data_IF_643510015867
#
_entry.id   IF_643510015867
#
_cell.length_a   1.000
_cell.length_b   1.000
_cell.length_c   1.000
_cell.angle_alpha   90.00
_cell.angle_beta   90.00
_cell.angle_gamma   90.00
#
_symmetry.space_group_name_H-M   'P 1'
#
loop_
_entity.id
_entity.type
_entity.pdbx_description
1 polymer ?
#
# COMPACT_ATOMS: atom_id res chain seq x y z
N UNK A 1 -25.75 -34.42 1.41
CA UNK A 1 -25.19 -33.79 -0.03
C UNK A 1 -24.80 -32.13 0.32
N UNK A 2 -24.01 -31.69 1.31
CA UNK A 2 -23.81 -30.40 1.33
C UNK A 2 -23.71 -29.60 0.20
N UNK A 3 -24.77 -28.45 0.38
CA UNK A 3 -25.04 -27.20 -0.54
C UNK A 3 -23.68 -26.35 -0.27
N UNK A 4 -23.63 -25.63 -1.60
CA UNK A 4 -22.51 -24.50 -1.54
C UNK A 4 -23.35 -23.54 -2.45
N UNK A 5 -23.59 -22.87 -0.83
CA UNK A 5 -24.04 -21.28 -0.93
C UNK A 5 -22.68 -20.04 -2.25
N UNK A 6 -23.39 -20.27 -3.26
CA UNK A 6 -22.07 -18.99 -4.14
C UNK A 6 -22.91 -17.91 -3.81
N UNK A 7 -21.66 -16.80 -2.07
CA UNK A 7 -21.86 -16.48 -1.84
C UNK A 7 -21.45 -15.39 -3.36
N UNK A 8 -22.07 -14.15 -3.52
CA UNK A 8 -21.83 -13.24 -5.08
C UNK A 8 -21.19 -11.90 -4.26
N UNK A 9 -19.70 -12.58 -4.65
CA UNK A 9 -18.61 -10.83 -4.34
C UNK A 9 -18.68 -10.87 -6.06
N UNK A 10 -19.03 -9.26 -6.18
CA UNK A 10 -18.70 -8.85 -7.75
C UNK A 10 -17.34 -9.17 -7.91
N UNK A 11 -17.22 -10.14 -8.76
CA UNK A 11 -16.12 -10.08 -9.97
C UNK A 11 -16.03 -9.08 -10.67
N UNK A 12 -14.48 -8.43 -10.09
CA UNK A 12 -13.91 -6.83 -10.40
C UNK A 12 -13.31 -7.57 -11.34
N UNK A 13 -13.85 -7.57 -12.70
CA UNK A 13 -12.55 -8.11 -13.84
C UNK A 13 -11.68 -7.31 -14.17
N UNK A 14 -10.24 -7.88 -14.08
CA UNK A 14 -9.17 -6.55 -14.47
C UNK A 14 -9.34 -6.41 -15.24
N UNK A 15 -9.00 -4.63 -15.21
CA UNK A 15 -9.04 -4.34 -16.80
C UNK A 15 -7.12 -4.15 -17.34
N UNK A 16 -6.86 -4.60 -18.66
CA UNK A 16 -5.54 -4.83 -18.90
C UNK A 16 -5.50 -3.65 -20.07
N UNK A 17 -4.99 -2.48 -20.09
CA UNK A 17 -4.33 -1.59 -21.40
C UNK A 17 -3.26 -2.23 -22.37
N UNK A 18 -3.53 -2.48 -23.54
CA UNK A 18 -2.44 -2.93 -24.34
C UNK A 18 -2.25 -1.79 -24.92
N UNK A 19 -0.61 -0.99 -25.63
CA UNK A 19 -0.50 0.08 -26.30
C UNK A 19 0.64 -0.97 -27.40
N UNK A 20 0.54 -0.80 -28.63
CA UNK A 20 1.15 -1.51 -29.50
C UNK A 20 0.70 -0.75 -30.87
N UNK A 21 1.19 -0.22 -31.62
CA UNK A 21 1.32 -0.17 -33.15
C UNK A 21 0.77 -0.78 -34.06
N UNK A 22 1.02 -2.22 -33.88
CA UNK A 22 0.91 -3.05 -34.71
C UNK A 22 -0.72 -3.81 -34.24
N UNK A 23 -1.61 -4.06 -35.25
CA UNK A 23 -3.27 -4.38 -34.56
C UNK A 23 -3.36 -5.73 -34.10
N UNK A 24 -2.35 -6.47 -35.15
CA UNK A 24 -2.07 -7.92 -34.67
C UNK A 24 -1.43 -8.38 -33.71
N UNK A 25 -0.81 -7.65 -33.15
CA UNK A 25 -0.05 -8.50 -31.89
C UNK A 25 -1.36 -8.04 -30.68
N UNK A 26 -2.04 -6.84 -30.77
CA UNK A 26 -3.15 -6.58 -30.02
C UNK A 26 -4.02 -7.91 -29.66
N UNK A 27 -4.79 -7.98 -31.33
CA UNK A 27 -5.67 -8.93 -31.06
C UNK A 27 -5.36 -10.40 -30.66
N UNK A 28 -4.04 -10.59 -31.03
CA UNK A 28 -3.50 -11.85 -30.07
C UNK A 28 -3.43 -12.03 -28.81
N UNK A 29 -2.59 -10.85 -28.15
CA UNK A 29 -2.69 -10.50 -26.81
C UNK A 29 -3.93 -10.64 -25.65
N UNK A 30 -4.76 -9.57 -26.45
CA UNK A 30 -6.13 -9.75 -25.81
C UNK A 30 -7.13 -10.69 -26.17
N UNK A 31 -6.96 -11.68 -27.13
CA UNK A 31 -8.08 -12.95 -27.45
C UNK A 31 -7.37 -14.12 -25.79
N UNK A 32 -5.65 -14.13 -25.83
CA UNK A 32 -4.94 -14.32 -25.00
C UNK A 32 -5.33 -14.13 -23.33
N UNK A 33 -6.00 -13.02 -23.09
CA UNK A 33 -6.15 -12.58 -21.77
C UNK A 33 -8.17 -12.27 -21.84
N UNK A 34 -8.30 -12.41 -22.84
CA UNK A 34 -9.98 -12.23 -22.26
C UNK A 34 -10.54 -14.08 -22.49
N UNK A 35 -9.80 -14.91 -22.69
CA UNK A 35 -9.95 -16.12 -22.33
C UNK A 35 -9.89 -16.54 -20.99
N UNK A 36 -9.06 -15.60 -19.92
CA UNK A 36 -8.51 -15.85 -18.58
C UNK A 36 -9.50 -15.03 -17.84
N UNK A 37 -10.76 -14.09 -18.65
CA UNK A 37 -11.64 -13.31 -18.04
C UNK A 37 -11.19 -12.08 -18.07
N UNK A 38 -9.88 -11.70 -18.05
CA UNK A 38 -9.73 -10.05 -17.99
C UNK A 38 -10.22 -9.36 -18.89
N UNK A 39 -10.83 -7.89 -18.88
CA UNK A 39 -11.61 -7.08 -19.50
C UNK A 39 -10.81 -6.49 -20.55
N UNK A 40 -10.60 -6.51 -21.69
CA UNK A 40 -9.30 -5.15 -22.24
C UNK A 40 -9.48 -3.84 -22.81
N UNK A 41 -9.01 -3.62 -22.99
CA UNK A 41 -8.81 -1.82 -23.55
C UNK A 41 -7.21 -2.32 -24.33
N UNK A 42 -7.28 -0.75 -25.67
CA UNK A 42 -6.36 -0.72 -26.24
C UNK A 42 -5.81 0.64 -26.49
N UNK A 43 -4.20 0.78 -27.51
CA UNK A 43 -4.23 1.99 -27.48
C UNK A 43 -2.73 1.88 -28.52
N UNK A 44 -2.84 2.16 -29.92
CA UNK A 44 -2.30 2.09 -31.09
C UNK A 44 -1.16 3.26 -31.03
N UNK A 45 -0.77 3.78 -29.84
CA UNK A 45 -0.08 5.41 -29.79
C UNK A 45 -0.39 6.09 -28.23
N UNK A 46 1.09 6.39 -28.13
CA UNK A 46 1.43 6.96 -26.59
C UNK A 46 0.07 7.94 -26.46
N UNK A 47 -0.13 8.80 -27.33
CA UNK A 47 -0.99 9.60 -27.03
C UNK A 47 -2.91 8.85 -26.99
N UNK A 48 -3.36 8.26 -27.61
CA UNK A 48 -4.05 7.70 -27.67
C UNK A 48 -4.06 6.16 -26.16
N UNK A 49 -2.77 5.97 -25.66
CA UNK A 49 -3.05 5.41 -24.54
C UNK A 49 -3.00 6.26 -23.19
N UNK A 50 -2.47 7.35 -22.98
CA UNK A 50 -2.94 8.39 -22.50
C UNK A 50 -4.62 9.04 -22.54
N UNK A 51 -5.01 9.02 -23.72
CA UNK A 51 -6.58 9.53 -23.22
C UNK A 51 -7.48 8.36 -22.63
N UNK A 52 -6.76 6.66 -23.22
CA UNK A 52 -7.53 5.87 -22.46
C UNK A 52 -7.46 6.07 -21.14
N UNK A 53 -6.26 6.56 -20.82
CA UNK A 53 -5.82 6.57 -19.00
C UNK A 53 -6.66 7.49 -18.25
N UNK A 54 -7.08 8.50 -19.10
CA UNK A 54 -7.86 9.71 -18.84
C UNK A 54 -9.33 9.05 -18.46
N UNK A 55 -9.74 8.25 -18.75
CA UNK A 55 -11.16 7.73 -18.67
C UNK A 55 -11.29 6.41 -17.80
N UNK A 56 -10.77 5.72 -18.30
CA UNK A 56 -10.22 4.18 -17.28
C UNK A 56 -8.70 3.88 -16.81
N UNK A 57 -8.70 3.61 -15.64
CA UNK A 57 -7.84 3.15 -14.92
C UNK A 57 -7.89 1.63 -15.64
N UNK A 58 -6.78 1.10 -15.87
CA UNK A 58 -6.31 -0.14 -16.09
C UNK A 58 -6.00 -0.42 -14.82
N UNK A 59 -5.75 -2.24 -14.86
CA UNK A 59 -5.20 -2.74 -13.75
C UNK A 59 -3.67 -3.37 -14.05
N UNK A 60 -3.06 -2.84 -15.00
CA UNK A 60 -1.99 -3.48 -15.42
C UNK A 60 -1.73 -3.28 -16.95
N UNK A 61 -0.79 -2.53 -17.63
CA UNK A 61 -0.15 -1.34 -19.07
C UNK A 61 0.74 -3.09 -19.87
N UNK A 62 0.33 -3.47 -20.76
CA UNK A 62 1.46 -4.20 -21.47
C UNK A 62 1.78 -2.79 -22.82
N UNK A 63 2.84 -2.43 -22.74
CA UNK A 63 3.67 -1.72 -23.48
C UNK A 63 4.46 -2.08 -24.65
N UNK A 64 4.16 -1.60 -26.06
CA UNK A 64 5.41 -2.09 -26.60
C UNK A 64 6.47 -1.18 -26.99
N UNK A 65 7.38 -1.73 -26.89
CA UNK A 65 9.09 -0.79 -26.90
C UNK A 65 9.35 0.20 -27.79
N UNK A 66 9.27 -0.89 -29.22
CA UNK A 66 9.39 0.43 -29.79
C UNK A 66 7.92 0.67 -30.94
N UNK A 67 7.72 1.87 -30.65
CA UNK A 67 6.79 2.49 -31.28
C UNK A 67 6.95 3.90 -32.13
N UNK A 68 6.43 4.17 -33.69
CA UNK A 68 7.13 4.62 -34.55
C UNK A 68 7.19 6.08 -34.27
N UNK A 69 6.52 6.78 -33.03
CA UNK A 69 6.39 8.34 -32.84
C UNK A 69 6.80 8.77 -31.59
N UNK A 70 6.63 7.75 -30.73
CA UNK A 70 6.83 8.09 -28.81
C UNK A 70 7.89 6.95 -28.82
N UNK A 71 8.39 6.57 -28.27
CA UNK A 71 9.66 5.40 -27.62
C UNK A 71 8.43 4.68 -26.05
N UNK A 72 8.15 3.31 -25.88
CA UNK A 72 7.23 3.31 -25.22
C UNK A 72 8.09 3.43 -23.41
N UNK A 73 9.22 3.71 -23.38
CA UNK A 73 10.13 3.82 -22.87
C UNK A 73 9.63 5.47 -22.12
N UNK A 74 9.43 6.17 -22.70
CA UNK A 74 8.97 7.96 -22.70
C UNK A 74 7.98 7.54 -22.13
N UNK A 75 6.48 6.63 -22.63
CA UNK A 75 5.78 6.57 -21.84
C UNK A 75 5.31 5.77 -20.79
N UNK A 76 5.98 4.75 -20.43
CA UNK A 76 6.42 4.26 -19.12
C UNK A 76 6.91 5.38 -18.13
N UNK A 77 8.23 6.25 -18.11
CA UNK A 77 8.62 7.21 -17.33
C UNK A 77 7.69 8.23 -17.20
N UNK A 78 6.59 8.85 -18.18
CA UNK A 78 6.19 9.53 -17.60
C UNK A 78 4.39 9.12 -17.11
N UNK A 79 4.31 7.57 -17.11
CA UNK A 79 3.07 7.32 -16.38
C UNK A 79 3.69 7.21 -14.78
N UNK A 80 5.45 7.06 -14.51
CA UNK A 80 5.79 6.31 -13.60
C UNK A 80 6.07 7.56 -12.85
N UNK A 81 6.24 8.78 -13.36
CA UNK A 81 6.24 9.76 -12.53
C UNK A 81 5.21 10.70 -12.28
N UNK A 82 3.79 10.26 -12.60
CA UNK A 82 2.57 10.52 -12.59
C UNK A 82 2.13 9.94 -11.01
N UNK A 83 1.64 10.06 -9.74
CA UNK A 83 1.18 9.62 -8.84
C UNK A 83 -0.32 9.05 -8.70
N UNK A 84 -0.88 9.15 -9.97
CA UNK A 84 -1.94 8.76 -10.44
C UNK A 84 -1.82 7.17 -10.70
N UNK A 85 -0.51 6.94 -12.07
CA UNK A 85 -0.30 6.10 -12.58
C UNK A 85 0.78 5.21 -12.35
N UNK A 86 2.05 5.77 -11.07
CA UNK A 86 3.08 4.74 -10.72
C UNK A 86 2.97 3.73 -10.29
N UNK A 87 1.56 3.30 -9.35
CA UNK A 87 1.19 2.18 -8.59
C UNK A 87 0.58 1.19 -9.90
N UNK A 88 0.40 1.42 -11.24
CA UNK A 88 0.46 0.34 -12.10
C UNK A 88 1.26 -0.37 -12.80
N UNK A 89 1.57 -1.82 -12.75
CA UNK A 89 2.48 -2.68 -13.47
C UNK A 89 2.37 -2.10 -14.71
N UNK A 90 3.48 -1.88 -15.62
CA UNK A 90 3.57 -1.80 -16.83
C UNK A 90 4.35 -3.19 -17.27
N UNK A 91 4.44 -4.18 -18.02
CA UNK A 91 5.21 -5.57 -18.75
C UNK A 91 5.33 -4.50 -20.23
N UNK A 92 6.74 -4.76 -20.40
CA UNK A 92 7.00 -4.19 -21.95
C UNK A 92 6.70 -5.48 -22.87
N UNK A 93 6.53 -5.19 -23.91
CA UNK A 93 6.28 -6.16 -25.31
C UNK A 93 7.41 -5.61 -25.84
N UNK A 94 8.20 -6.83 -26.39
CA UNK A 94 10.14 -6.60 -27.23
C UNK A 94 9.83 -7.66 -28.07
N UNK A 95 10.12 -7.08 -29.01
CA UNK A 95 10.96 -8.06 -29.99
C UNK A 95 12.65 -7.99 -29.85
N UNK A 96 12.97 -7.48 -28.87
CA UNK A 96 14.87 -7.15 -28.74
C UNK A 96 15.33 -8.22 -28.27
N UNK A 97 16.06 -8.95 -28.80
CA UNK A 97 17.00 -10.06 -28.06
C UNK A 97 18.35 -9.42 -27.42
N UNK A 98 18.64 -7.98 -27.31
CA UNK A 98 19.19 -7.41 -26.79
C UNK A 98 19.16 -6.64 -25.17
N UNK A 99 19.90 -7.31 -24.34
CA UNK A 99 19.68 -6.89 -23.38
C UNK A 99 19.82 -5.97 -22.77
N UNK A 100 20.02 -4.78 -23.23
CA UNK A 100 20.09 -3.74 -23.07
C UNK A 100 18.66 -2.76 -22.89
N UNK A 101 18.44 -3.22 -23.87
CA UNK A 101 16.88 -2.74 -23.86
C UNK A 101 15.88 -2.79 -22.66
N UNK A 102 16.31 -4.13 -22.03
CA UNK A 102 15.51 -4.96 -21.11
C UNK A 102 15.87 -4.36 -20.18
N UNK A 103 16.79 -3.95 -19.70
CA UNK A 103 17.97 -3.37 -18.79
C UNK A 103 17.34 -1.20 -17.87
N UNK A 104 17.12 -1.02 -19.50
CA UNK A 104 16.54 0.19 -20.14
C UNK A 104 15.30 0.42 -19.82
N UNK A 105 14.38 -0.83 -19.85
CA UNK A 105 13.12 -0.90 -19.14
C UNK A 105 12.97 -1.13 -17.96
N UNK A 106 13.83 -1.41 -17.12
CA UNK A 106 13.34 -1.66 -15.92
C UNK A 106 14.00 -0.04 -15.13
N UNK A 107 14.76 0.51 -15.94
CA UNK A 107 15.12 1.59 -15.07
C UNK A 107 14.19 2.60 -15.17
N UNK A 108 13.79 2.80 -16.50
CA UNK A 108 11.97 3.29 -16.61
C UNK A 108 10.78 3.16 -15.76
N UNK A 109 11.13 2.25 -14.92
CA UNK A 109 10.17 1.68 -14.15
C UNK A 109 9.21 0.59 -14.48
N UNK A 110 9.49 0.10 -15.63
CA UNK A 110 8.75 -1.19 -15.61
C UNK A 110 8.83 -2.31 -14.63
N UNK A 111 7.77 -3.17 -14.45
CA UNK A 111 7.42 -4.24 -13.60
C UNK A 111 8.01 -5.04 -14.42
N UNK A 112 8.28 -5.61 -15.84
CA UNK A 112 8.52 -6.66 -16.40
C UNK A 112 8.58 -6.70 -17.93
N UNK A 113 9.20 -7.37 -18.45
CA UNK A 113 8.93 -7.40 -20.02
C UNK A 113 8.53 -8.98 -20.26
N UNK A 114 7.64 -8.98 -21.81
CA UNK A 114 7.10 -9.95 -22.45
C UNK A 114 8.25 -10.44 -23.35
N UNK A 115 9.00 -11.41 -24.31
CA UNK A 115 9.36 -11.58 -25.49
C UNK A 115 7.79 -11.70 -26.71
N UNK A 116 8.21 -10.90 -28.07
CA UNK A 116 7.61 -11.75 -29.03
C UNK A 116 8.02 -12.37 -29.59
N UNK A 117 7.54 -13.63 -30.54
CA UNK A 117 6.38 -13.90 -31.06
C UNK A 117 5.66 -14.55 -29.15
N UNK A 118 4.66 -13.64 -29.08
CA UNK A 118 4.05 -14.43 -27.32
C UNK A 118 3.65 -15.75 -27.13
N UNK A 119 4.08 -16.12 -26.08
CA UNK A 119 3.95 -17.47 -25.14
C UNK A 119 2.86 -17.07 -24.11
N UNK A 120 1.87 -18.09 -24.67
CA UNK A 120 0.96 -17.68 -23.98
C UNK A 120 0.94 -17.95 -21.92
N UNK A 121 1.34 -19.44 -21.99
CA UNK A 121 1.37 -19.62 -20.48
C UNK A 121 2.23 -18.27 -19.69
N UNK A 122 3.42 -17.77 -21.05
CA UNK A 122 4.55 -16.67 -20.07
C UNK A 122 3.22 -15.46 -20.04
N UNK A 123 2.60 -15.13 -21.14
CA UNK A 123 1.50 -14.17 -20.83
C UNK A 123 1.11 -14.06 -19.68
N UNK A 124 -0.27 -15.19 -19.14
CA UNK A 124 -1.10 -15.39 -18.12
C UNK A 124 -0.47 -15.61 -17.03
N UNK A 125 1.06 -16.15 -16.87
CA UNK A 125 1.78 -16.19 -15.52
C UNK A 125 1.93 -14.90 -15.02
N UNK A 126 2.80 -14.27 -16.26
CA UNK A 126 3.25 -12.70 -15.32
C UNK A 126 2.08 -11.32 -15.28
N UNK A 127 0.79 -11.77 -16.18
CA UNK A 127 -0.35 -10.77 -15.86
C UNK A 127 -0.78 -11.07 -14.53
N UNK A 128 -1.12 -12.80 -14.15
CA UNK A 128 -1.16 -13.13 -13.00
C UNK A 128 -0.34 -12.59 -11.95
N UNK A 129 0.86 -12.62 -11.99
CA UNK A 129 1.78 -12.48 -10.41
C UNK A 129 1.61 -11.10 -10.53
N UNK A 130 1.89 -9.90 -11.54
CA UNK A 130 1.52 -8.83 -10.92
C UNK A 130 0.31 -7.82 -10.82
N UNK A 131 -0.54 -8.97 -10.96
CA UNK A 131 -1.78 -8.14 -10.36
C UNK A 131 -1.52 -8.82 -9.10
N UNK A 132 -1.72 -9.90 -8.68
CA UNK A 132 -1.62 -10.32 -7.98
C UNK A 132 -0.62 -9.48 -6.53
N UNK A 133 0.36 -9.26 -7.00
CA UNK A 133 1.28 -8.16 -6.54
C UNK A 133 0.64 -6.82 -6.07
N UNK A 134 0.36 -6.36 -7.05
CA UNK A 134 -0.50 -5.44 -6.90
C UNK A 134 -1.46 -5.21 -5.83
N UNK A 135 -2.59 -5.98 -5.66
CA UNK A 135 -3.36 -6.43 -5.10
C UNK A 135 -2.99 -6.36 -3.81
N UNK A 136 -1.92 -7.26 -3.22
CA UNK A 136 -1.41 -7.32 -2.35
C UNK A 136 -0.70 -6.12 -1.39
N UNK A 137 -0.26 -5.36 -2.37
CA UNK A 137 0.20 -3.97 -2.24
C UNK A 137 -0.78 -2.84 -1.27
N UNK A 138 -1.99 -3.09 -2.13
CA UNK A 138 -3.08 -2.11 -2.00
C UNK A 138 -3.62 -2.51 -0.90
N UNK A 139 -4.16 -3.81 -0.93
CA UNK A 139 -4.69 -4.31 0.78
C UNK A 139 -3.79 -3.95 1.96
N UNK A 140 -2.73 -4.32 1.74
CA UNK A 140 -1.76 -3.90 2.74
C UNK A 140 -1.25 -2.68 3.43
N UNK A 141 -1.65 -1.75 2.40
CA UNK A 141 -1.73 0.23 2.26
C UNK A 141 -3.10 -0.14 3.14
N UNK A 142 -4.22 -0.45 2.51
CA UNK A 142 -5.83 -0.33 3.15
C UNK A 142 -5.66 -0.71 4.69
N UNK A 143 -5.13 -1.68 4.87
CA UNK A 143 -4.90 -2.63 5.92
C UNK A 143 -4.21 -1.42 7.30
N UNK A 144 -3.16 -0.95 6.94
CA UNK A 144 -1.88 -0.07 8.06
C UNK A 144 -2.68 1.01 8.01
N UNK A 145 -3.50 1.82 6.96
CA UNK A 145 -4.31 3.11 7.11
C UNK A 145 -5.50 2.71 8.09
N UNK A 146 -6.03 1.54 8.19
CA UNK A 146 -7.38 1.22 8.79
C UNK A 146 -6.58 1.50 10.46
N UNK A 147 -5.53 0.58 10.41
CA UNK A 147 -5.01 0.52 11.97
C UNK A 147 -4.34 1.75 12.29
N UNK A 148 -3.86 2.80 11.60
CA UNK A 148 -3.67 3.77 12.26
C UNK A 148 -4.76 4.89 12.34
N UNK A 149 -5.76 4.77 11.76
CA UNK A 149 -7.16 5.46 12.11
C UNK A 149 -7.54 5.21 13.27
N UNK A 150 -7.53 3.70 13.49
CA UNK A 150 -8.25 3.29 14.82
C UNK A 150 -7.29 3.88 16.24
N UNK A 151 -5.90 3.39 15.94
CA UNK A 151 -4.97 4.02 16.84
C UNK A 151 -5.02 5.57 17.03
N UNK A 152 -5.02 6.36 16.76
CA UNK A 152 -4.80 7.74 16.03
C UNK A 152 -6.17 8.49 16.71
N UNK A 153 -7.34 7.62 16.92
CA UNK A 153 -8.57 8.04 17.60
C UNK A 153 -9.55 7.90 18.56
N UNK A 154 -8.02 6.73 18.99
CA UNK A 154 -8.46 6.08 20.40
C UNK A 154 -8.28 7.63 21.25
N UNK A 155 -9.19 7.05 22.53
CA UNK A 155 -9.45 7.78 23.81
C UNK A 155 -8.19 7.51 24.55
N UNK A 156 -7.89 6.78 24.73
CA UNK A 156 -6.93 6.25 25.82
C UNK A 156 -5.50 6.72 25.09
N UNK A 157 -4.39 7.17 26.17
CA UNK A 157 -3.57 7.06 25.32
C UNK A 157 -2.75 6.12 25.49
N UNK A 158 -1.88 5.34 24.35
CA UNK A 158 -0.91 4.46 24.28
C UNK A 158 0.70 4.75 24.04
N UNK A 159 1.22 4.07 25.07
CA UNK A 159 2.61 4.36 24.76
C UNK A 159 3.41 2.90 24.73
N UNK A 160 4.28 2.37 23.88
CA UNK A 160 5.19 1.60 23.89
C UNK A 160 6.94 2.18 23.79
N UNK A 161 7.31 1.24 25.18
CA UNK A 161 8.82 1.99 25.65
C UNK A 161 9.36 0.59 25.75
N UNK A 162 10.69 0.59 24.90
CA UNK A 162 11.93 -0.73 25.22
C UNK A 162 12.57 -0.68 26.26
N UNK A 163 13.10 -2.18 26.35
CA UNK A 163 14.14 -2.27 27.50
C UNK A 163 14.56 -0.90 28.34
N UNK A 164 15.18 0.17 27.56
CA UNK A 164 16.10 1.06 27.79
C UNK A 164 14.71 2.33 28.60
N UNK A 165 13.65 2.10 28.63
CA UNK A 165 12.57 3.22 28.93
C UNK A 165 12.55 3.89 27.89
N UNK A 166 12.99 4.08 26.63
CA UNK A 166 12.58 5.11 25.42
C UNK A 166 11.42 4.71 24.57
N UNK A 167 10.72 5.76 24.40
CA UNK A 167 9.44 5.79 24.27
C UNK A 167 9.72 4.94 22.13
N UNK A 168 9.06 4.16 21.88
CA UNK A 168 9.19 3.55 20.56
C UNK A 168 7.87 4.34 19.88
N UNK A 169 7.05 4.05 20.24
CA UNK A 169 5.35 4.53 20.39
C UNK A 169 4.48 5.56 21.40
N UNK A 170 4.06 6.51 20.61
CA UNK A 170 2.82 7.03 21.00
C UNK A 170 1.55 7.81 20.13
N UNK A 171 0.86 7.52 20.78
CA UNK A 171 -0.62 7.73 19.73
C UNK A 171 -0.78 9.05 19.78
N UNK A 172 -1.88 9.93 19.36
CA UNK A 172 -2.34 11.45 19.66
C UNK A 172 -2.55 11.36 21.04
N UNK A 173 -3.45 10.38 21.72
CA UNK A 173 -4.20 10.76 22.67
C UNK A 173 -3.10 10.90 24.16
N UNK A 174 -1.89 9.90 24.29
CA UNK A 174 -0.91 9.74 25.26
C UNK A 174 0.07 11.31 24.61
N UNK A 175 -0.34 11.89 23.85
CA UNK A 175 1.01 13.33 23.84
C UNK A 175 -0.26 13.85 23.69
N UNK A 176 -1.46 14.33 24.05
CA UNK A 176 -2.02 15.19 24.91
C UNK A 176 -2.41 14.91 26.26
N UNK A 177 -2.53 13.55 26.79
CA UNK A 177 -2.37 13.30 28.13
C UNK A 177 -1.50 13.63 28.96
N UNK A 178 -0.55 13.50 28.37
CA UNK A 178 1.26 14.22 28.46
C UNK A 178 1.26 15.74 28.75
N UNK A 179 0.60 16.01 27.80
CA UNK A 179 0.89 17.45 27.54
C UNK A 179 2.27 17.91 26.75
N UNK A 180 2.79 16.97 25.81
CA UNK A 180 3.90 16.51 25.06
C UNK A 180 3.54 16.88 23.90
N UNK A 181 3.60 16.64 22.60
CA UNK A 181 3.71 16.69 21.30
C UNK A 181 4.62 15.37 20.81
N UNK A 182 3.83 14.88 20.17
CA UNK A 182 4.31 13.55 19.97
C UNK A 182 5.93 13.29 19.38
N UNK A 183 6.50 14.71 18.40
CA UNK A 183 8.13 15.02 18.47
C UNK A 183 8.87 14.21 19.52
N UNK A 184 8.22 15.06 20.70
CA UNK A 184 9.08 15.18 21.77
C UNK A 184 9.23 13.90 22.27
N UNK A 185 8.53 12.65 22.43
CA UNK A 185 8.01 11.99 23.02
C UNK A 185 8.70 10.76 22.68
N UNK A 186 8.68 10.71 20.98
CA UNK A 186 9.23 9.17 20.33
C UNK A 186 10.91 9.70 20.26
N UNK A 187 11.46 8.53 20.60
CA UNK A 187 12.73 8.34 20.85
C UNK A 187 13.90 9.52 22.47
N UNK A 188 12.61 9.25 23.28
CA UNK A 188 13.06 9.91 24.41
C UNK A 188 12.82 9.29 25.44
N UNK A 189 13.48 9.17 26.62
CA UNK A 189 13.54 8.33 27.81
C UNK A 189 11.91 8.70 28.52
N UNK A 190 11.13 7.77 29.00
CA UNK A 190 10.10 8.53 29.94
C UNK A 190 10.88 9.12 31.09
N UNK A 191 10.51 10.30 30.95
CA UNK A 191 11.36 11.36 32.40
C UNK A 191 10.08 10.82 33.66
N UNK A 192 10.58 9.94 34.95
CA UNK A 192 9.89 9.81 35.85
C UNK A 192 8.50 9.04 36.48
N UNK A 193 8.48 8.62 37.70
CA UNK A 193 8.24 6.98 37.45
C UNK A 193 6.50 6.87 37.29
N UNK A 194 6.35 6.48 35.86
CA UNK A 194 5.14 5.99 35.55
C UNK A 194 5.02 5.00 35.83
N UNK A 195 6.03 4.17 36.33
CA UNK A 195 6.37 2.69 36.22
C UNK A 195 6.53 2.50 37.97
N UNK A 196 6.10 3.61 38.60
CA UNK A 196 5.74 2.18 40.25
C UNK A 196 4.05 1.80 40.03
N UNK A 197 4.37 0.34 39.45
CA UNK A 197 2.95 -0.61 39.80
C UNK A 197 2.02 -0.41 41.18
N UNK A 198 2.29 0.63 41.86
CA UNK A 198 1.99 1.20 43.08
C UNK A 198 0.94 2.64 43.01
N UNK A 199 1.71 2.93 41.98
CA UNK A 199 0.73 4.22 41.53
C UNK A 199 -0.36 4.04 40.33
N UNK A 200 -1.25 3.75 40.52
CA UNK A 200 -2.19 3.44 39.34
C UNK A 200 -3.02 4.68 38.28
N UNK A 201 -1.96 5.94 39.08
CA UNK A 201 -2.99 6.63 38.55
C UNK A 201 -2.15 7.96 38.78
N UNK A 202 -1.81 8.70 37.19
CA UNK A 202 -1.49 9.54 37.05
C UNK A 202 -2.50 11.38 36.84
N UNK A 203 -1.53 12.17 37.31
CA UNK A 203 -2.14 13.35 36.57
C UNK A 203 -2.04 13.59 34.80
N UNK A 204 -3.25 13.94 34.08
CA UNK A 204 -3.60 13.97 32.70
C UNK A 204 -3.91 15.95 32.59
N UNK A 205 -3.85 15.88 31.17
CA UNK A 205 -4.51 16.69 30.71
C UNK A 205 -5.20 16.11 29.92
N UNK A 206 -6.84 16.50 29.83
CA UNK A 206 -7.99 15.74 29.17
C UNK A 206 -8.13 16.40 27.78
N UNK A 207 -9.12 16.26 26.98
CA UNK A 207 -9.39 16.52 25.85
C UNK A 207 -9.51 18.09 25.44
N UNK A 208 -10.44 18.42 26.70
CA UNK A 208 -10.91 19.91 26.84
C UNK A 208 -9.79 21.15 27.36
N UNK A 209 -8.38 20.62 27.47
CA UNK A 209 -7.49 20.71 28.26
C UNK A 209 -7.95 21.37 29.25
N UNK A 210 -8.64 20.35 30.25
CA UNK A 210 -8.55 20.49 31.89
C UNK A 210 -7.84 19.42 32.30
N UNK A 211 -7.48 19.62 33.68
CA UNK A 211 -6.69 18.67 34.50
C UNK A 211 -7.88 17.45 34.50
N UNK A 212 -6.89 16.45 34.57
CA UNK A 212 -7.94 15.00 35.21
C UNK A 212 -6.87 13.82 35.34
N UNK A 213 -7.39 13.06 35.61
CA UNK A 213 -6.63 11.65 36.17
C UNK A 213 -6.85 10.27 35.43
N UNK A 214 -5.74 9.48 35.08
CA UNK A 214 -5.83 8.69 34.19
C UNK A 214 -5.28 7.78 34.94
N UNK A 215 -5.79 6.39 35.17
CA UNK A 215 -5.42 4.92 35.83
C UNK A 215 -4.23 4.68 34.27
N UNK A 216 -3.16 4.13 35.21
CA UNK A 216 -2.03 3.43 34.23
C UNK A 216 -2.31 2.07 34.23
N UNK A 217 -2.12 1.28 33.03
CA UNK A 217 -2.13 -0.16 32.63
C UNK A 217 -1.11 -0.38 32.05
N UNK A 218 -0.53 -1.58 32.55
CA UNK A 218 1.03 -1.84 31.79
C UNK A 218 1.05 -3.43 31.84
N UNK A 219 1.35 -3.64 30.19
CA UNK A 219 1.86 -5.00 29.99
C UNK A 219 3.36 -5.54 29.13
N UNK A 220 3.59 -6.59 29.17
CA UNK A 220 4.89 -7.13 28.57
C UNK A 220 4.23 -7.52 27.30
N UNK A 221 4.95 -6.94 26.26
CA UNK A 221 4.79 -7.26 24.73
C UNK A 221 5.88 -7.35 23.93
N UNK A 222 5.59 -7.88 22.37
CA UNK A 222 7.12 -7.27 21.70
C UNK A 222 6.80 -6.31 20.91
N UNK A 223 7.63 -5.83 20.41
CA UNK A 223 7.58 -4.50 19.92
C UNK A 223 8.94 -5.02 18.51
N UNK A 224 8.82 -4.69 17.27
CA UNK A 224 10.02 -4.76 16.26
C UNK A 224 11.12 -6.10 16.87
N UNK A 225 9.90 -6.89 17.14
CA UNK A 225 11.07 -8.17 17.61
C UNK A 225 11.83 -8.07 18.99
N UNK A 226 11.54 -7.34 19.43
CA UNK A 226 12.29 -6.93 21.16
C UNK A 226 11.55 -7.00 21.80
N UNK A 227 11.70 -7.06 22.79
CA UNK A 227 10.64 -7.39 24.52
C UNK A 227 10.60 -5.71 24.37
N UNK A 228 9.26 -5.58 24.67
CA UNK A 228 8.76 -4.09 24.98
C UNK A 228 7.91 -4.15 26.27
N UNK A 229 7.20 -2.82 26.57
CA UNK A 229 6.41 -2.29 27.87
C UNK A 229 5.28 -1.97 26.68
N UNK A 230 3.70 -1.86 26.59
CA UNK A 230 3.14 -1.56 26.43
C UNK A 230 2.31 -0.66 27.63
N UNK A 231 2.09 0.70 27.45
CA UNK A 231 1.55 1.29 28.86
C UNK A 231 0.10 2.15 27.55
N UNK A 232 -0.78 1.72 28.65
CA UNK A 232 -2.16 2.26 28.29
C UNK A 232 -2.88 3.28 29.59
N UNK A 233 -2.94 4.89 29.23
CA UNK A 233 -3.03 5.57 29.97
C UNK A 233 -4.83 5.84 30.00
N UNK A 234 -5.97 5.32 30.81
CA UNK A 234 -7.11 5.71 30.85
C UNK A 234 -8.02 6.97 31.00
N UNK A 235 -8.43 7.50 30.91
CA UNK A 235 -8.69 8.80 31.51
C UNK A 235 -10.01 8.40 32.16
N UNK A 236 -10.27 8.49 33.83
CA UNK A 236 -10.80 7.71 34.89
C UNK A 236 -11.55 9.38 35.61
N UNK A 237 -11.01 10.56 35.25
CA UNK A 237 -11.93 11.55 35.77
C UNK A 237 -13.45 11.56 36.37
N UNK A 238 -14.33 11.15 35.06
CA UNK A 238 -15.72 11.25 35.65
C UNK A 238 -16.48 10.05 36.30
N UNK A 239 -15.16 8.79 37.09
CA UNK A 239 -15.35 7.88 37.82
C UNK A 239 -15.26 8.40 38.85
N UNK A 240 -14.29 9.40 39.64
CA UNK A 240 -14.19 9.63 40.88
C UNK A 240 -15.27 10.74 41.22
N UNK A 241 -15.96 11.58 40.35
CA UNK A 241 -17.06 12.16 40.99
C UNK A 241 -18.63 11.19 40.84
#
# INVERSE_FOLDING_TARGET
MYSSKASSVASQHNTILIVDDQIANIQVLALLLEVEGYSITYALNAKEAQQRLHLIQPDLIFLDLFMPEINGLDLCEQLKADPKYQDIPIIFLTASRDEQHVISAFEKGAADYVKKPFNAKEVIARTATHLQLRQQTIKLRQAKEQLTTIVSHMQDGLLIVDQAGMIQFANPAAAQMLNQPLSSLLGYPLEQPIFDPRVPKIEILRLDNTPGIAEISVAQTEWNNQPATIICLRDISDRLT
#
